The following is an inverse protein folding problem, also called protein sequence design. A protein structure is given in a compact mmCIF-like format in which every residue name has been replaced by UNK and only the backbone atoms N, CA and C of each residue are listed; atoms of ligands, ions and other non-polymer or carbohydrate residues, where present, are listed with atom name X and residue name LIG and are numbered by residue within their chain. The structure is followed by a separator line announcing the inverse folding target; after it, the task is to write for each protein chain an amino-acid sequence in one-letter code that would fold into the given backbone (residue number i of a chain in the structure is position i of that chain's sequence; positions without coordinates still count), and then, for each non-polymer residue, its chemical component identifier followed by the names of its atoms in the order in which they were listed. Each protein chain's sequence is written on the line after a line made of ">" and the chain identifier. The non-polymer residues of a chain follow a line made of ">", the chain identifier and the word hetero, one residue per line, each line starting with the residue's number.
data_IF_792052176142
#
_entry.id   IF_792052176142
#
_cell.length_a   1.000
_cell.length_b   1.000
_cell.length_c   1.000
_cell.angle_alpha   90.00
_cell.angle_beta   90.00
_cell.angle_gamma   90.00
#
_symmetry.space_group_name_H-M   'P 1'
#
loop_
_entity.id
_entity.type
_entity.pdbx_description
1 polymer ?
#
# COMPACT_ATOMS: atom_id res chain seq x y z
N UNK A 1 2.28 -31.40 -10.80
CA UNK A 1 2.75 -30.61 -8.97
C UNK A 1 4.44 -30.27 -9.36
N UNK A 2 4.59 -29.26 -9.85
CA UNK A 2 5.78 -28.65 -9.72
C UNK A 2 6.68 -27.82 -8.72
N UNK A 3 7.84 -28.29 -8.27
CA UNK A 3 8.49 -27.75 -7.24
C UNK A 3 8.27 -26.53 -6.99
N UNK A 4 7.58 -25.87 -5.89
CA UNK A 4 7.90 -24.26 -5.58
C UNK A 4 9.36 -24.53 -5.02
N UNK A 5 9.97 -23.67 -5.63
CA UNK A 5 11.63 -24.06 -4.96
C UNK A 5 11.79 -23.09 -3.48
N UNK A 6 12.98 -24.08 -2.67
CA UNK A 6 12.85 -23.68 -1.67
C UNK A 6 13.80 -22.16 -1.09
N UNK A 7 12.99 -20.91 -2.08
CA UNK A 7 13.40 -19.59 -1.39
C UNK A 7 12.73 -18.81 -0.28
N UNK A 8 11.38 -19.02 0.68
CA UNK A 8 11.10 -19.12 1.61
C UNK A 8 11.69 -18.86 3.02
N UNK A 9 12.68 -19.79 2.85
CA UNK A 9 13.54 -20.16 4.18
C UNK A 9 14.31 -19.17 4.40
N UNK A 10 15.02 -18.34 3.98
CA UNK A 10 15.84 -17.44 4.03
C UNK A 10 15.57 -15.96 3.95
N UNK A 11 14.24 -15.32 4.30
CA UNK A 11 13.80 -14.77 4.36
C UNK A 11 13.20 -14.43 5.87
N UNK A 12 13.39 -12.84 6.59
CA UNK A 12 13.41 -13.07 8.07
C UNK A 12 11.48 -13.07 7.93
N UNK A 13 11.34 -13.54 9.16
CA UNK A 13 10.12 -13.77 9.32
C UNK A 13 9.56 -13.22 10.93
N UNK A 14 8.56 -12.32 10.72
CA UNK A 14 7.98 -11.99 11.70
C UNK A 14 7.20 -13.35 12.96
N UNK A 15 7.84 -13.44 14.43
CA UNK A 15 6.99 -14.06 15.18
C UNK A 15 5.60 -14.48 15.12
N UNK A 16 5.02 -15.58 15.40
CA UNK A 16 3.87 -15.65 16.08
C UNK A 16 3.23 -14.63 16.56
N UNK A 17 1.96 -13.89 16.58
CA UNK A 17 0.89 -13.57 17.67
C UNK A 17 1.06 -14.48 18.62
N UNK A 18 1.40 -13.27 20.39
CA UNK A 18 0.58 -14.26 21.46
C UNK A 18 -1.03 -14.31 21.60
N UNK A 19 -1.37 -14.84 22.15
CA UNK A 19 -2.92 -14.86 22.40
C UNK A 19 -3.26 -13.47 22.80
N UNK A 20 -2.71 -12.90 23.53
CA UNK A 20 -2.88 -11.23 24.21
C UNK A 20 -2.73 -10.64 22.89
N UNK A 21 -1.91 -10.72 21.73
CA UNK A 21 -1.78 -9.96 20.66
C UNK A 21 -3.00 -9.73 19.86
N UNK A 22 -3.62 -10.89 19.13
CA UNK A 22 -4.48 -11.74 18.91
C UNK A 22 -5.65 -11.08 19.43
N UNK A 23 -5.98 -10.52 21.06
CA UNK A 23 -7.23 -10.61 21.27
C UNK A 23 -7.20 -8.76 21.12
N UNK A 24 -6.16 -8.29 21.49
CA UNK A 24 -5.75 -7.19 21.01
C UNK A 24 -6.04 -6.34 19.86
N UNK A 25 -5.79 -7.11 18.63
CA UNK A 25 -5.87 -7.18 17.44
C UNK A 25 -7.49 -6.84 17.25
N UNK A 26 -7.90 -8.42 17.59
CA UNK A 26 -9.74 -8.60 17.47
C UNK A 26 -10.21 -6.75 18.09
N UNK A 27 -9.82 -6.38 19.57
CA UNK A 27 -10.93 -5.59 20.22
C UNK A 27 -10.77 -4.27 19.69
N UNK A 28 -9.09 -4.05 19.14
CA UNK A 28 -8.90 -2.41 18.95
C UNK A 28 -8.43 -2.26 17.34
N UNK A 29 -8.99 -3.59 16.63
CA UNK A 29 -8.63 -3.52 14.89
C UNK A 29 -7.77 -3.16 14.13
N UNK A 30 -6.42 -3.02 15.63
CA UNK A 30 -4.79 -2.96 14.66
C UNK A 30 -4.30 -3.33 16.16
N UNK A 31 -2.51 -3.48 15.58
CA UNK A 31 -1.63 -3.93 16.26
C UNK A 31 -0.75 -3.27 16.27
N UNK A 32 0.21 -2.74 16.88
CA UNK A 32 1.57 -2.25 16.65
C UNK A 32 2.77 -3.20 17.18
N UNK A 33 3.54 -3.87 16.19
CA UNK A 33 4.68 -4.23 16.06
C UNK A 33 5.90 -4.03 16.52
N UNK A 34 6.57 -2.93 17.73
CA UNK A 34 7.76 -2.52 17.76
C UNK A 34 9.15 -3.73 17.71
N UNK A 35 9.86 -3.23 16.37
CA UNK A 35 11.30 -3.67 16.34
C UNK A 35 11.11 -5.23 15.51
N UNK A 36 9.95 -5.44 14.68
CA UNK A 36 10.01 -6.83 14.38
C UNK A 36 10.39 -7.19 13.06
N UNK A 37 11.01 -5.73 12.34
CA UNK A 37 11.07 -5.91 11.00
C UNK A 37 13.01 -6.17 11.01
N UNK A 38 13.63 -6.61 10.05
CA UNK A 38 15.27 -7.27 9.83
C UNK A 38 15.80 -5.52 10.18
N UNK A 39 16.24 -5.16 10.72
CA UNK A 39 17.13 -4.23 10.69
C UNK A 39 18.02 -3.34 9.96
N UNK A 40 18.64 -4.63 9.26
CA UNK A 40 19.60 -4.25 7.91
C UNK A 40 18.54 -3.97 6.45
N UNK A 41 17.62 -4.85 6.25
CA UNK A 41 16.81 -4.75 5.10
C UNK A 41 15.57 -3.22 5.32
N UNK A 42 15.64 -2.72 6.77
CA UNK A 42 15.38 -1.68 6.75
C UNK A 42 16.15 -0.66 6.15
N UNK A 43 17.36 -0.33 6.63
CA UNK A 43 18.85 0.28 6.42
C UNK A 43 18.84 0.64 4.84
N UNK A 44 18.90 -1.10 4.45
CA UNK A 44 18.93 -1.34 2.66
C UNK A 44 17.92 -0.33 2.12
N UNK A 45 16.72 -0.97 2.40
CA UNK A 45 15.30 -0.05 2.11
C UNK A 45 15.52 1.46 2.33
N UNK A 46 15.80 1.79 3.12
CA UNK A 46 16.06 3.36 3.00
C UNK A 46 17.47 4.18 2.36
N UNK A 47 18.48 3.22 2.44
CA UNK A 47 19.26 3.63 1.30
C UNK A 47 19.13 3.51 0.05
N UNK A 48 18.35 2.59 -0.38
CA UNK A 48 17.69 2.59 -1.96
C UNK A 48 16.67 4.14 -2.16
N UNK A 49 15.70 4.09 -0.73
CA UNK A 49 14.99 5.21 -1.21
C UNK A 49 15.76 6.98 -1.07
N UNK A 50 16.91 6.52 -0.67
CA UNK A 50 17.57 7.67 -1.29
C UNK A 50 18.49 7.94 -2.00
N UNK A 51 18.87 6.63 -2.89
CA UNK A 51 19.46 6.72 -4.19
C UNK A 51 18.21 7.34 -5.30
N UNK A 52 17.22 6.41 -5.00
CA UNK A 52 15.77 6.90 -6.13
C UNK A 52 15.64 8.47 -5.81
N UNK A 53 15.56 8.96 -4.70
CA UNK A 53 15.73 10.21 -4.26
C UNK A 53 16.94 11.32 -5.23
N UNK A 54 18.26 10.58 -5.10
CA UNK A 54 19.40 11.27 -5.79
C UNK A 54 18.95 11.46 -7.25
N UNK A 55 18.59 10.22 -7.71
CA UNK A 55 18.16 10.41 -9.27
C UNK A 55 17.14 11.25 -9.91
N UNK A 56 15.55 11.04 -8.87
CA UNK A 56 14.50 12.06 -9.21
C UNK A 56 14.60 12.94 -8.96
N UNK A 57 15.15 13.65 -7.92
CA UNK A 57 15.15 14.77 -7.12
C UNK A 57 16.61 15.33 -6.54
N UNK A 58 17.63 15.38 -7.54
CA UNK A 58 18.75 15.75 -6.91
C UNK A 58 19.37 17.09 -6.05
N UNK A 59 18.04 17.52 -6.05
CA UNK A 59 17.92 18.91 -5.25
C UNK A 59 17.86 19.04 -3.91
N UNK A 60 17.30 17.69 -3.33
CA UNK A 60 17.15 17.37 -2.22
C UNK A 60 18.30 16.03 -1.65
N UNK A 61 18.96 16.62 -0.94
CA UNK A 61 20.44 15.94 -0.72
C UNK A 61 20.03 15.25 0.99
N UNK A 62 20.33 13.89 0.92
CA UNK A 62 20.49 13.45 2.51
C UNK A 62 21.13 13.75 3.57
N UNK A 63 22.23 14.53 3.01
CA UNK A 63 22.86 14.76 4.51
C UNK A 63 22.88 16.62 4.93
N UNK A 64 21.93 17.24 4.17
CA UNK A 64 21.59 18.03 4.48
C UNK A 64 19.97 18.43 4.36
N UNK A 65 19.32 18.48 5.67
CA UNK A 65 17.62 18.52 6.07
C UNK A 65 17.08 19.87 5.32
N UNK A 66 17.77 20.82 5.40
CA UNK A 66 17.78 22.33 5.17
C UNK A 66 16.74 22.23 3.27
N UNK A 67 17.74 21.60 2.60
CA UNK A 67 16.89 20.94 1.26
C UNK A 67 15.76 20.04 1.21
N UNK A 68 15.50 19.45 2.30
CA UNK A 68 14.03 18.72 2.68
C UNK A 68 12.44 19.57 2.09
N UNK A 69 12.73 20.48 1.39
CA UNK A 69 11.87 21.24 0.91
C UNK A 69 10.11 20.82 -0.03
N UNK A 70 9.43 21.02 0.22
CA UNK A 70 7.94 20.94 -0.24
C UNK A 70 8.09 21.13 -1.67
N UNK A 71 7.76 19.71 -2.58
CA UNK A 71 7.59 19.80 -3.98
C UNK A 71 6.69 21.08 -4.44
N UNK A 72 7.30 21.57 -5.51
CA UNK A 72 6.80 22.92 -5.94
C UNK A 72 5.81 21.75 -7.47
N UNK A 73 5.11 22.79 -7.33
CA UNK A 73 3.62 22.35 -8.70
C UNK A 73 4.51 21.95 -10.18
N UNK A 74 5.97 22.97 -10.04
CA UNK A 74 6.28 22.07 -11.46
C UNK A 74 7.08 20.95 -11.25
N UNK A 75 7.83 20.33 -10.21
CA UNK A 75 8.35 19.53 -9.75
C UNK A 75 6.88 17.97 -9.79
N UNK A 76 5.81 18.79 -9.42
CA UNK A 76 4.62 17.25 -8.97
C UNK A 76 4.08 17.36 -10.54
N UNK A 77 4.01 18.39 -11.33
CA UNK A 77 4.09 17.63 -12.69
C UNK A 77 4.90 17.03 -13.87
N UNK A 78 6.43 17.06 -13.34
CA UNK A 78 7.58 16.44 -13.69
C UNK A 78 7.72 14.63 -13.84
N UNK A 79 6.74 14.49 -13.35
CA UNK A 79 6.45 12.73 -13.20
C UNK A 79 5.32 12.01 -13.92
N UNK A 80 5.47 11.96 -15.13
CA UNK A 80 5.17 11.15 -15.78
C UNK A 80 4.44 9.80 -15.43
N UNK A 81 3.55 8.89 -16.14
CA UNK A 81 3.20 7.77 -15.67
C UNK A 81 3.94 6.56 -16.81
N UNK A 82 4.26 5.50 -16.44
CA UNK A 82 4.50 4.86 -17.13
C UNK A 82 3.86 4.49 -18.87
N UNK A 83 4.62 4.65 -20.27
CA UNK A 83 4.06 4.31 -21.04
C UNK A 83 2.92 2.75 -20.90
N UNK A 84 3.18 1.86 -20.20
CA UNK A 84 3.34 0.32 -19.85
C UNK A 84 1.64 0.63 -19.37
N UNK A 85 1.66 1.82 -18.44
CA UNK A 85 0.51 1.87 -17.79
C UNK A 85 0.93 2.05 -16.43
N UNK A 86 0.32 2.11 -15.08
CA UNK A 86 0.52 2.42 -13.58
C UNK A 86 1.40 3.75 -13.34
N UNK A 87 1.01 3.68 -12.02
CA UNK A 87 1.81 5.41 -11.36
C UNK A 87 3.32 5.61 -12.15
N UNK A 88 3.36 6.75 -11.72
CA UNK A 88 4.95 7.51 -11.94
C UNK A 88 5.84 6.24 -10.77
N UNK A 89 6.80 6.04 -11.27
CA UNK A 89 7.90 5.05 -10.14
C UNK A 89 8.08 6.08 -8.77
N UNK A 90 8.54 7.18 -9.38
CA UNK A 90 8.52 8.43 -8.36
C UNK A 90 8.03 9.84 -8.72
N UNK A 91 7.46 10.07 -7.40
CA UNK A 91 6.51 11.50 -7.76
C UNK A 91 6.42 11.91 -6.21
N UNK A 92 5.70 13.04 -6.29
CA UNK A 92 5.06 13.94 -5.14
C UNK A 92 4.58 14.84 -5.11
N UNK A 93 3.72 15.55 -4.25
CA UNK A 93 2.80 16.70 -3.99
C UNK A 93 2.53 17.39 -2.76
N UNK A 94 3.63 19.06 -2.85
CA UNK A 94 3.70 19.02 -1.50
C UNK A 94 4.48 18.79 -0.44
N UNK A 95 3.94 18.33 0.43
CA UNK A 95 5.00 17.10 1.77
C UNK A 95 5.25 15.87 1.04
N UNK A 96 4.46 15.46 0.38
CA UNK A 96 4.44 14.19 -0.15
C UNK A 96 5.12 13.89 -0.65
N UNK A 97 5.77 12.78 -0.30
CA UNK A 97 6.92 11.62 -1.60
C UNK A 97 6.22 10.23 -1.91
N UNK A 98 6.43 10.09 -2.84
CA UNK A 98 5.67 8.59 -2.97
C UNK A 98 6.75 7.75 -3.76
N UNK A 99 7.43 6.36 -3.37
CA UNK A 99 8.03 5.91 -4.36
C UNK A 99 7.54 4.61 -4.40
N UNK A 100 7.13 4.04 -6.10
CA UNK A 100 6.25 2.95 -6.80
C UNK A 100 7.19 1.64 -6.44
N UNK A 101 8.13 1.13 -5.42
CA UNK A 101 8.63 -0.18 -5.82
C UNK A 101 7.85 -1.53 -4.87
N UNK A 102 6.73 -1.37 -4.90
CA UNK A 102 5.87 -2.19 -4.14
C UNK A 102 6.01 -3.52 -4.27
N UNK A 103 6.78 -4.20 -5.50
CA UNK A 103 6.86 -5.07 -6.39
C UNK A 103 7.96 -5.63 -6.41
N UNK A 104 8.74 -5.06 -5.82
CA UNK A 104 10.66 -5.15 -5.68
C UNK A 104 10.84 -6.16 -4.49
N UNK A 105 12.09 -6.72 -4.51
CA UNK A 105 12.07 -8.30 -3.58
C UNK A 105 12.88 -7.39 -2.47
N UNK A 106 13.62 -6.44 -2.41
CA UNK A 106 13.78 -5.62 -1.07
C UNK A 106 13.16 -5.14 -0.19
N UNK A 107 12.03 -4.50 -0.89
CA UNK A 107 10.87 -4.04 0.10
C UNK A 107 9.78 -5.06 0.14
N UNK A 108 9.72 -5.90 -0.46
CA UNK A 108 8.61 -7.33 -0.52
C UNK A 108 9.49 -7.70 0.96
N UNK A 109 10.62 -8.33 0.69
CA UNK A 109 11.06 -8.96 1.34
C UNK A 109 11.35 -8.03 3.36
N UNK A 110 11.73 -6.67 3.07
CA UNK A 110 11.72 -6.05 4.40
C UNK A 110 10.13 -6.18 4.87
N UNK A 111 9.41 -6.13 4.23
CA UNK A 111 7.83 -5.84 4.78
C UNK A 111 7.10 -6.63 4.73
N UNK A 112 6.14 -6.96 3.51
CA UNK A 112 5.09 -7.78 3.28
C UNK A 112 5.61 -9.52 3.66
N UNK A 113 6.68 -9.80 2.95
CA UNK A 113 7.10 -11.39 3.15
C UNK A 113 7.42 -11.67 4.43
N UNK A 114 7.89 -10.52 5.22
CA UNK A 114 8.47 -10.71 6.69
C UNK A 114 7.09 -11.22 7.87
N UNK A 115 6.05 -10.28 7.34
CA UNK A 115 4.98 -10.75 7.85
C UNK A 115 3.79 -11.90 7.54
N UNK A 116 4.34 -12.66 6.72
CA UNK A 116 3.74 -13.54 6.09
C UNK A 116 3.00 -14.81 7.14
N UNK A 117 3.87 -15.10 8.39
CA UNK A 117 3.46 -15.74 9.27
C UNK A 117 2.40 -15.57 10.30
N UNK A 118 2.29 -13.84 10.35
CA UNK A 118 1.18 -13.46 10.36
C UNK A 118 -0.18 -13.57 10.14
N UNK A 119 0.55 -13.52 8.53
CA UNK A 119 -0.90 -13.13 7.42
C UNK A 119 -1.80 -14.75 7.83
N UNK A 120 -0.81 -15.71 7.81
CA UNK A 120 -1.68 -17.01 7.83
C UNK A 120 -1.74 -17.41 9.67
N UNK A 121 -1.56 -16.96 10.42
CA UNK A 121 -1.94 -17.16 11.87
C UNK A 121 -3.31 -16.61 12.01
N UNK A 122 -3.62 -15.03 11.38
CA UNK A 122 -4.61 -14.45 11.45
C UNK A 122 -5.92 -14.85 10.56
N UNK A 123 -5.46 -15.05 9.26
CA UNK A 123 -6.50 -15.22 8.41
C UNK A 123 -6.46 -16.96 7.87
N UNK A 124 -5.81 -18.05 8.30
CA UNK A 124 -5.76 -19.54 8.07
C UNK A 124 -4.30 -19.47 7.12
N UNK A 125 -4.15 -21.18 7.15
CA UNK A 125 -3.06 -21.30 7.15
C UNK A 125 -3.57 -22.00 5.19
N UNK A 126 -2.50 -21.40 4.61
CA UNK A 126 -3.08 -22.04 3.07
C UNK A 126 -4.10 -20.56 2.53
N UNK A 127 -5.01 -19.81 3.34
CA UNK A 127 -5.74 -18.71 2.77
C UNK A 127 -5.26 -17.68 2.73
N UNK A 128 -3.94 -17.44 1.86
CA UNK A 128 -3.36 -16.58 2.26
C UNK A 128 -2.42 -16.64 0.96
N UNK A 129 -2.11 -15.33 -0.09
CA UNK A 129 -1.44 -15.23 -1.35
C UNK A 129 0.30 -15.05 -1.31
N UNK A 130 0.76 -15.81 -1.50
CA UNK A 130 1.69 -15.59 -1.59
C UNK A 130 2.74 -14.06 -2.54
N UNK A 131 3.09 -13.27 -1.89
CA UNK A 131 3.86 -11.86 -2.76
C UNK A 131 4.78 -12.33 -3.47
N UNK A 132 4.61 -12.63 -4.54
CA UNK A 132 5.68 -13.59 -5.40
C UNK A 132 6.32 -11.80 -6.07
N UNK A 133 5.81 -10.77 -6.09
CA UNK A 133 6.52 -10.03 -6.94
C UNK A 133 6.35 -9.86 -8.49
N UNK A 134 7.56 -9.32 -8.91
CA UNK A 134 7.53 -9.06 -10.40
C UNK A 134 8.18 -11.05 -11.09
N UNK A 135 7.01 -11.31 -12.52
CA UNK A 135 7.95 -12.76 -13.15
C UNK A 135 9.19 -11.56 -13.84
N UNK A 136 9.64 -12.75 -14.70
CA UNK A 136 10.19 -12.83 -15.36
C UNK A 136 10.28 -11.59 -17.07
N UNK A 137 8.96 -11.27 -16.54
CA UNK A 137 8.48 -10.09 -18.11
C UNK A 137 8.33 -8.68 -16.88
N UNK A 138 8.52 -8.09 -15.94
CA UNK A 138 8.32 -7.17 -15.10
C UNK A 138 7.02 -6.99 -14.70
N UNK A 139 6.49 -7.58 -14.73
CA UNK A 139 4.64 -7.69 -14.05
C UNK A 139 4.48 -8.59 -13.12
N UNK A 140 3.66 -7.98 -12.28
CA UNK A 140 2.94 -9.09 -11.10
C UNK A 140 1.67 -9.88 -11.79
N UNK A 141 1.57 -11.40 -11.56
CA UNK A 141 0.48 -12.07 -11.38
C UNK A 141 0.07 -12.35 -10.33
N UNK A 142 -1.51 -12.50 -10.18
CA UNK A 142 -2.24 -12.36 -8.72
C UNK A 142 -3.72 -12.91 -9.09
N UNK A 143 -4.00 -13.42 -7.94
CA UNK A 143 -5.60 -13.36 -7.66
C UNK A 143 -6.21 -11.83 -7.29
N UNK A 144 -7.09 -11.90 -8.39
CA UNK A 144 -8.27 -10.48 -8.18
C UNK A 144 -9.60 -11.30 -7.86
N UNK A 145 -10.45 -10.54 -6.88
CA UNK A 145 -12.05 -10.31 -7.15
C UNK A 145 -12.20 -10.01 -8.67
N UNK A 146 -12.61 -9.67 -9.25
CA UNK A 146 -12.54 -8.92 -10.35
C UNK A 146 -14.28 -8.12 -10.60
N UNK A 147 -14.68 -7.58 -9.97
CA UNK A 147 -15.73 -6.72 -9.88
C UNK A 147 -15.99 -5.08 -10.31
N UNK A 148 -17.14 -4.84 -10.74
CA UNK A 148 -16.87 -3.23 -11.36
C UNK A 148 -16.22 -2.49 -10.48
N UNK A 149 -16.33 -2.59 -9.25
CA UNK A 149 -15.85 -1.55 -7.84
C UNK A 149 -14.25 -1.81 -8.07
N UNK A 150 -14.18 -2.91 -8.59
CA UNK A 150 -12.34 -3.89 -8.00
C UNK A 150 -11.53 -2.81 -9.44
N UNK A 151 -12.61 -2.87 -10.80
CA UNK A 151 -12.09 -2.45 -11.67
C UNK A 151 -11.87 -0.65 -11.38
N UNK A 152 -13.04 -0.54 -11.35
CA UNK A 152 -13.38 1.31 -11.07
C UNK A 152 -12.20 1.71 -9.78
N UNK A 153 -11.77 0.83 -8.87
CA UNK A 153 -10.83 1.40 -8.33
C UNK A 153 -9.45 1.62 -8.49
N UNK A 154 -8.90 0.38 -9.63
CA UNK A 154 -7.83 0.47 -10.27
C UNK A 154 -7.48 1.68 -11.32
N UNK A 155 -8.59 2.13 -12.32
CA UNK A 155 -8.82 3.17 -12.96
C UNK A 155 -8.20 4.37 -12.76
N UNK A 156 -7.97 5.01 -11.50
CA UNK A 156 -7.00 6.01 -11.21
C UNK A 156 -5.26 5.34 -11.57
N UNK A 157 -4.82 4.60 -11.42
CA UNK A 157 -3.31 3.93 -11.40
C UNK A 157 -3.18 2.81 -12.79
N UNK A 158 -4.06 3.18 -13.15
CA UNK A 158 -4.07 2.29 -14.98
C UNK A 158 -4.46 2.98 -15.99
N UNK A 159 -5.34 4.67 -16.09
CA UNK A 159 -5.83 4.91 -16.91
C UNK A 159 -6.35 4.56 -17.86
N UNK A 160 -5.42 4.96 -19.17
CA UNK A 160 -6.13 4.65 -20.69
C UNK A 160 -5.70 2.90 -21.25
N UNK A 161 -4.74 2.59 -20.62
CA UNK A 161 -4.69 1.10 -20.17
C UNK A 161 -5.34 -0.02 -19.66
N UNK A 162 -6.52 1.05 -18.86
CA UNK A 162 -7.50 -0.46 -18.17
C UNK A 162 -8.12 -1.86 -18.69
N UNK A 163 -8.19 -1.42 -19.68
CA UNK A 163 -8.59 -2.43 -20.47
C UNK A 163 -7.79 -3.51 -21.19
N UNK A 164 -6.36 -2.93 -21.43
CA UNK A 164 -5.33 -3.67 -21.53
C UNK A 164 -4.47 -4.57 -20.11
N UNK A 165 -5.05 -4.27 -18.97
CA UNK A 165 -4.77 -4.67 -18.04
C UNK A 165 -6.06 -5.71 -17.33
N UNK A 166 -6.88 -5.17 -17.29
CA UNK A 166 -7.88 -5.40 -16.39
C UNK A 166 -9.52 -6.18 -17.28
N UNK A 167 -9.36 -5.89 -18.43
CA UNK A 167 -10.59 -5.91 -19.72
C UNK A 167 -11.68 -5.90 -18.89
N UNK A 168 -12.69 -6.92 -19.04
CA UNK A 168 -13.88 -6.07 -18.33
C UNK A 168 -14.30 -7.08 -17.09
N UNK A 169 -15.30 -6.74 -16.14
CA UNK A 169 -15.28 -7.74 -14.63
C UNK A 169 -15.89 -8.65 -14.97
N UNK A 170 -15.67 -9.53 -14.25
CA UNK A 170 -15.95 -10.93 -14.58
C UNK A 170 -17.19 -11.51 -13.05
N UNK A 171 -17.03 -10.42 -12.03
CA UNK A 171 -17.44 -10.76 -10.62
C UNK A 171 -17.08 -12.52 -9.71
N UNK A 172 -15.70 -12.94 -10.43
CA UNK A 172 -15.48 -13.66 -9.60
C UNK A 172 -14.10 -13.57 -9.46
N UNK A 173 -13.28 -14.09 -9.03
CA UNK A 173 -11.46 -14.45 -9.02
C UNK A 173 -10.93 -14.82 -10.15
N UNK A 174 -10.25 -14.01 -10.56
CA UNK A 174 -9.63 -14.26 -11.56
C UNK A 174 -7.75 -13.37 -11.18
N UNK A 175 -7.33 -14.67 -12.05
CA UNK A 175 -5.27 -14.33 -12.19
C UNK A 175 -5.59 -13.35 -13.23
N UNK A 176 -5.07 -11.99 -12.29
CA UNK A 176 -4.54 -10.37 -12.89
C UNK A 176 -3.42 -10.18 -13.29
N UNK A 177 -2.73 -10.11 -14.02
CA UNK A 177 -1.35 -9.24 -14.68
C UNK A 177 -1.74 -7.72 -14.75
N UNK A 178 -0.53 -7.46 -14.13
CA UNK A 178 -0.55 -5.86 -13.73
C UNK A 178 0.95 -5.39 -14.30
N UNK A 179 1.16 -4.10 -14.30
CA UNK A 179 2.50 -3.64 -14.33
C UNK A 179 3.22 -3.69 -13.14
N UNK A 180 4.34 -3.01 -13.13
CA UNK A 180 5.19 -2.61 -12.38
C UNK A 180 4.84 -2.04 -10.90
N UNK A 181 4.66 -0.83 -11.51
CA UNK A 181 3.98 0.29 -10.60
C UNK A 181 2.34 0.36 -10.82
N UNK A 182 1.68 -0.59 -11.23
CA UNK A 182 0.22 -0.46 -11.39
C UNK A 182 0.06 -1.09 -10.01
N UNK A 183 -1.52 -1.03 -9.43
CA UNK A 183 -2.40 -1.38 -8.17
C UNK A 183 -1.92 -2.93 -7.85
N UNK A 184 -0.92 -3.35 -7.89
CA UNK A 184 -0.05 -4.51 -7.51
C UNK A 184 -0.99 -5.28 -5.99
N UNK A 185 -0.72 -4.14 -4.94
CA UNK A 185 -1.71 -4.57 -3.90
C UNK A 185 -3.21 -5.37 -3.85
N UNK A 186 -3.78 -4.79 -5.20
CA UNK A 186 -5.00 -5.44 -5.74
C UNK A 186 -5.31 -6.82 -5.72
N UNK A 187 -4.38 -7.39 -6.12
CA UNK A 187 -3.57 -8.84 -6.24
C UNK A 187 -2.78 -9.69 -5.30
N UNK A 188 -2.52 -8.68 -4.33
CA UNK A 188 -1.55 -9.15 -2.89
C UNK A 188 -0.49 -9.65 -3.66
N UNK A 189 0.38 -9.39 -4.63
CA UNK A 189 1.48 -9.44 -5.13
C UNK A 189 2.59 -8.16 -4.84
N UNK A 190 2.22 -7.51 -4.18
CA UNK A 190 3.12 -6.45 -3.82
C UNK A 190 2.67 -5.19 -2.79
N UNK A 191 2.84 -4.24 -2.56
CA UNK A 191 2.58 -3.28 -1.49
C UNK A 191 2.04 -1.81 -2.37
N UNK A 192 1.82 -0.52 -1.89
CA UNK A 192 1.72 0.50 -2.59
C UNK A 192 2.89 0.91 -2.78
N UNK A 193 4.05 0.46 -2.16
CA UNK A 193 5.37 1.15 -2.02
C UNK A 193 5.84 2.27 -1.10
N UNK A 194 6.57 3.01 -1.12
CA UNK A 194 7.12 3.55 0.00
C UNK A 194 5.92 5.16 -0.19
N UNK A 195 5.92 5.64 1.40
CA UNK A 195 5.61 7.01 1.50
C UNK A 195 5.85 7.68 2.69
N UNK A 196 6.30 9.53 2.24
CA UNK A 196 7.04 9.97 3.16
C UNK A 196 6.41 10.99 2.90
N UNK A 197 6.28 12.12 4.51
CA UNK A 197 5.83 12.98 4.70
C UNK A 197 7.23 14.31 5.01
N UNK A 198 7.70 15.15 4.23
CA UNK A 198 8.65 15.94 3.97
C UNK A 198 8.44 16.40 5.62
N UNK A 199 9.24 17.17 6.45
CA UNK A 199 9.28 17.75 7.57
C UNK A 199 8.80 19.10 7.35
N UNK A 200 8.07 19.78 8.56
CA UNK A 200 7.67 21.15 8.58
C UNK A 200 6.06 21.03 7.61
N UNK A 201 5.48 19.77 7.17
CA UNK A 201 4.22 19.56 7.17
C UNK A 201 3.24 20.42 7.93
N UNK A 202 1.94 21.06 7.19
CA UNK A 202 1.10 21.47 7.91
C UNK A 202 0.63 20.24 8.85
N UNK A 203 -0.06 20.64 10.12
CA UNK A 203 -0.77 19.71 11.12
C UNK A 203 -1.77 19.36 10.20
N UNK A 204 -2.13 17.85 10.63
CA UNK A 204 -3.62 17.40 10.10
C UNK A 204 -4.99 18.44 10.25
N UNK A 205 -5.56 18.25 9.03
CA UNK A 205 -6.99 19.63 9.32
C UNK A 205 -7.84 18.25 10.60
N UNK A 206 -8.09 19.02 11.49
CA UNK A 206 -9.03 18.73 12.43
C UNK A 206 -9.93 17.90 12.21
N UNK A 207 -10.49 18.03 10.87
CA UNK A 207 -11.75 17.16 10.71
C UNK A 207 -11.53 16.09 9.77
N UNK A 208 -10.10 15.88 9.13
CA UNK A 208 -10.01 14.35 8.88
C UNK A 208 -10.23 14.36 7.01
N UNK A 209 -10.63 15.68 6.58
CA UNK A 209 -11.67 15.55 5.06
C UNK A 209 -11.05 14.39 4.77
N UNK A 210 -10.11 14.10 4.25
CA UNK A 210 -9.94 13.11 3.20
C UNK A 210 -9.42 11.67 4.12
N UNK A 211 -10.37 11.41 4.93
CA UNK A 211 -10.19 10.09 5.58
C UNK A 211 -11.09 9.32 4.53
N UNK A 212 -10.61 8.21 4.31
CA UNK A 212 -11.23 7.18 3.03
C UNK A 212 -10.74 5.90 4.29
N UNK A 213 -11.58 5.25 3.94
CA UNK A 213 -11.82 3.40 4.09
C UNK A 213 -11.09 2.99 2.87
N UNK A 214 -10.53 2.20 3.02
CA UNK A 214 -9.64 0.67 2.19
C UNK A 214 -10.06 -0.06 1.95
N UNK A 215 -11.48 -0.21 2.32
CA UNK A 215 -12.10 -1.32 2.09
C UNK A 215 -13.00 -1.69 0.72
N UNK A 216 -13.19 -2.43 0.04
CA UNK A 216 -13.82 -2.88 -1.06
C UNK A 216 -15.15 -3.61 -0.68
N UNK A 217 -16.68 -3.45 -0.93
CA UNK A 217 -17.57 -3.59 -0.51
C UNK A 217 -17.78 -5.43 -0.52
N UNK A 218 -16.98 -5.94 -1.98
CA UNK A 218 -16.59 -7.18 -2.02
C UNK A 218 -15.80 -8.16 -1.37
N UNK A 219 -15.38 -7.66 -0.33
CA UNK A 219 -14.18 -8.71 0.54
C UNK A 219 -14.67 -8.65 1.81
N UNK A 220 -15.14 -9.84 2.93
CA UNK A 220 -15.32 -10.13 4.29
C UNK A 220 -14.34 -9.52 4.58
N UNK A 221 -13.03 -10.56 5.00
CA UNK A 221 -11.78 -9.98 5.82
C UNK A 221 -10.53 -9.13 4.72
N UNK A 222 -10.02 -8.32 5.84
CA UNK A 222 -8.39 -7.75 5.20
C UNK A 222 -7.83 -7.69 5.97
N UNK A 223 -6.54 -8.18 5.71
CA UNK A 223 -5.54 -7.82 7.12
C UNK A 223 -4.58 -6.50 5.96
N UNK A 224 -4.64 -5.33 6.73
CA UNK A 224 -3.65 -4.48 6.35
C UNK A 224 -2.73 -4.06 6.83
N UNK A 225 -1.22 -4.06 6.64
CA UNK A 225 -0.20 -3.92 7.34
C UNK A 225 0.24 -2.55 6.65
N UNK A 226 0.78 -2.00 7.46
CA UNK A 226 1.52 -0.59 7.58
C UNK A 226 3.01 -0.64 8.42
N UNK A 227 4.18 -0.88 7.44
CA UNK A 227 5.58 -0.89 7.79
C UNK A 227 6.16 0.54 8.07
N UNK A 228 6.94 0.39 9.26
CA UNK A 228 7.61 1.76 9.01
C UNK A 228 8.62 1.08 8.92
N UNK A 229 10.10 1.49 8.46
CA UNK A 229 11.27 1.26 7.65
C UNK A 229 12.46 1.61 8.56
N UNK A 230 12.46 3.25 9.08
CA UNK A 230 12.76 3.97 9.94
C UNK A 230 12.41 4.53 10.88
N UNK A 231 12.90 5.18 12.01
CA UNK A 231 12.33 5.81 12.97
C UNK A 231 11.48 7.15 12.35
N UNK A 232 10.21 7.32 13.49
CA UNK A 232 8.94 7.74 12.79
C UNK A 232 9.31 8.73 14.74
N UNK A 233 9.20 9.98 14.33
CA UNK A 233 8.99 10.75 15.25
C UNK A 233 7.19 10.58 16.18
N UNK A 234 7.13 11.14 17.24
CA UNK A 234 5.67 11.11 17.31
C UNK A 234 4.84 12.03 16.22
N UNK A 235 3.46 11.62 16.17
CA UNK A 235 2.74 12.44 15.31
C UNK A 235 3.09 12.61 13.64
N UNK A 236 4.04 12.01 14.01
CA UNK A 236 5.03 11.98 11.92
C UNK A 236 4.24 10.24 11.24
N UNK A 237 3.41 9.57 12.18
CA UNK A 237 2.41 8.31 11.48
C UNK A 237 2.25 8.64 10.09
N UNK A 238 2.13 7.87 8.95
CA UNK A 238 1.11 8.58 7.64
C UNK A 238 -0.31 7.80 7.66
N UNK A 239 -0.52 7.27 8.91
CA UNK A 239 -2.03 6.68 9.11
C UNK A 239 -2.41 6.65 10.32
N UNK A 240 -3.91 7.44 10.50
CA UNK A 240 -4.44 7.49 11.41
C UNK A 240 -5.42 6.65 11.84
N UNK A 241 -5.34 6.00 12.89
CA UNK A 241 -6.57 4.68 13.25
C UNK A 241 -7.01 5.04 14.62
N UNK A 242 -8.80 4.75 14.14
CA UNK A 242 -9.33 4.97 15.68
C UNK A 242 -9.60 3.74 16.12
N UNK A 243 -9.37 3.08 17.48
CA UNK A 243 -9.47 1.53 18.13
C UNK A 243 -10.88 1.80 18.11
N UNK A 244 -11.03 0.27 17.43
CA UNK A 244 -12.73 -0.25 17.37
C UNK A 244 -13.56 0.23 16.26
N UNK A 245 -12.57 1.01 15.23
CA UNK A 245 -13.76 1.63 14.56
C UNK A 245 -14.10 0.43 13.51
N UNK A 246 -13.20 -0.98 13.33
CA UNK A 246 -13.39 -1.92 12.24
C UNK A 246 -14.84 -2.34 12.78
N UNK A 247 -15.46 -2.47 13.97
CA UNK A 247 -16.76 -3.13 14.27
C UNK A 247 -18.24 -1.93 13.96
N UNK A 248 -17.43 -0.88 14.30
CA UNK A 248 -18.69 0.47 14.11
C UNK A 248 -18.83 0.39 12.53
N UNK A 249 -18.03 0.66 11.80
CA UNK A 249 -17.74 1.11 10.14
C UNK A 249 -18.82 0.02 9.54
N UNK A 250 -18.77 -1.15 10.25
CA UNK A 250 -19.30 -2.09 9.63
C UNK A 250 -20.93 -2.00 9.59
N UNK A 251 -21.31 -1.47 10.39
CA UNK A 251 -22.99 -1.47 10.62
C UNK A 251 -23.60 -0.27 10.64
N UNK A 252 -22.82 0.82 10.27
CA UNK A 252 -22.75 2.22 9.47
C UNK A 252 -22.91 1.55 7.89
N UNK A 253 -21.82 1.02 7.29
CA UNK A 253 -21.81 0.78 5.63
C UNK A 253 -22.61 -0.40 5.19
N UNK A 254 -22.86 -1.58 6.02
CA UNK A 254 -24.72 -2.26 5.71
C UNK A 254 -25.56 -1.74 5.87
N UNK A 255 -26.13 -0.70 6.47
CA UNK A 255 -27.14 0.16 6.56
C UNK A 255 -27.06 1.29 5.24
N UNK A 256 -25.99 1.72 5.19
CA UNK A 256 -26.36 3.15 4.11
C UNK A 256 -25.32 2.83 2.67
N UNK A 257 -24.73 1.66 2.32
CA UNK A 257 -24.43 1.36 1.36
C UNK A 257 -24.59 -0.14 0.92
N UNK A 258 -25.29 -0.83 1.52
CA UNK A 258 -25.34 -2.22 0.91
C UNK A 258 -25.92 -2.38 -0.41
N UNK A 259 -26.59 -1.35 -0.76
CA UNK A 259 -28.00 -1.41 -1.92
C UNK A 259 -27.32 -0.44 -2.39
N UNK A 260 -26.47 1.02 -2.36
CA UNK A 260 -26.34 1.66 -3.13
C UNK A 260 -24.20 2.56 -2.46
N UNK A 261 -23.78 2.37 -3.34
CA UNK A 261 -22.19 2.78 -3.16
C UNK A 261 -21.76 4.20 -3.01
N UNK A 262 -20.67 4.20 -1.83
CA UNK A 262 -20.77 5.85 -1.58
C UNK A 262 -20.67 6.79 -3.26
N UNK A 263 -21.21 7.84 -3.29
CA UNK A 263 -21.11 8.72 -4.17
C UNK A 263 -19.57 8.69 -4.55
N UNK A 264 -18.93 8.95 -5.92
CA UNK A 264 -17.28 8.87 -6.39
C UNK A 264 -16.92 10.27 -5.42
N UNK A 265 -17.74 11.06 -5.37
CA UNK A 265 -17.17 12.65 -4.92
C UNK A 265 -18.09 12.38 -3.43
N UNK A 266 -17.65 12.52 -2.51
CA UNK A 266 -18.37 13.08 -0.83
C UNK A 266 -19.20 14.22 -1.34
N UNK A 267 -20.34 14.40 -0.74
CA UNK A 267 -21.50 15.28 -0.87
C UNK A 267 -20.57 16.56 0.39
N UNK A 268 -20.22 17.99 -0.31
CA UNK A 268 -19.58 19.02 -0.40
C UNK A 268 -17.94 19.07 0.00
N UNK A 269 -17.54 17.84 -1.22
CA UNK A 269 -16.16 17.88 -1.67
C UNK A 269 -15.99 19.40 -2.73
N UNK A 270 -15.68 20.43 -1.78
CA UNK A 270 -15.01 21.82 -2.98
C UNK A 270 -14.16 21.45 -4.34
N UNK A 271 -14.66 21.66 -5.11
CA UNK A 271 -13.56 21.83 -6.39
C UNK A 271 -12.79 22.44 -6.60
N UNK A 272 -11.66 21.70 -6.21
CA UNK A 272 -10.23 22.82 -6.63
C UNK A 272 -10.27 23.07 -7.80
N UNK A 273 -10.16 24.19 -8.24
CA UNK A 273 -9.91 25.23 -9.48
C UNK A 273 -8.35 25.35 -9.81
#
# INVERSE_FOLDING_TARGET
>A
MTAVSNHRTDIHQVSLLTEHQIAQFKRDGLLVLPGVLDSDLCRQTRDQMWEVITEHRPAMKRTDPSTWLPFTKKETERHPRSRDGGDPYFFGSGHRLYIRNGAEELLLNTAVRSLWNVAEQLLGAGEVVWPAGMDGSGTTVGPCLLTEGTRNGMKPHLESEIDKWVGRPTGRPELLRLPKTGPVWSTAQGARGLYCTLPHSPPPTGDFRSAHSEAMYDTYWRLQIAAYIDDVPPDAGGLTLWPGSHRRIWDHWTKVHRDNPPPDVPEGTVKWD
#
